data_IF_613547924816
#
_entry.id   IF_613547924816
#
_cell.length_a   1.000
_cell.length_b   1.000
_cell.length_c   1.000
_cell.angle_alpha   90.00
_cell.angle_beta   90.00
_cell.angle_gamma   90.00
#
_symmetry.space_group_name_H-M   'P 1'
#
loop_
_entity.id
_entity.type
_entity.pdbx_description
1 polymer ?
#
# COMPACT_ATOMS: atom_id res chain seq x y z
N UNK A 1 -13.28 -4.33 -12.23
CA UNK A 1 -12.02 -4.02 -12.90
C UNK A 1 -12.17 -3.11 -13.91
N UNK A 2 -11.81 -1.73 -14.14
CA UNK A 2 -12.10 -0.68 -14.51
C UNK A 2 -11.37 -0.94 -16.15
N UNK A 3 -12.44 -1.32 -17.30
CA UNK A 3 -11.76 -1.81 -18.35
C UNK A 3 -10.52 -0.39 -19.12
N UNK A 4 -10.92 1.06 -18.50
CA UNK A 4 -10.24 2.06 -18.86
C UNK A 4 -8.54 3.01 -18.18
N UNK A 5 -8.46 1.13 -17.23
CA UNK A 5 -7.24 1.57 -17.00
C UNK A 5 -5.98 0.75 -17.40
N UNK A 6 -4.78 1.67 -16.91
CA UNK A 6 -3.55 0.56 -16.99
C UNK A 6 -3.09 0.49 -15.53
N UNK A 7 -2.91 -0.78 -15.43
CA UNK A 7 -2.04 -1.32 -14.31
C UNK A 7 -0.55 -2.15 -14.61
N UNK A 8 0.11 -1.16 -13.20
CA UNK A 8 1.66 -1.89 -13.08
C UNK A 8 1.42 -2.32 -11.67
N UNK A 9 1.36 -3.83 -11.61
CA UNK A 9 1.42 -4.65 -9.89
C UNK A 9 0.24 -4.40 -9.76
N UNK A 10 -1.04 -4.25 -10.18
CA UNK A 10 -2.20 -4.52 -9.60
C UNK A 10 -2.46 -2.53 -8.76
N UNK A 11 -1.53 -1.61 -9.79
CA UNK A 11 -1.61 -0.38 -9.32
C UNK A 11 -1.84 0.60 -10.40
N UNK A 12 -2.90 1.07 -10.41
CA UNK A 12 -3.39 1.75 -12.11
C UNK A 12 -2.44 3.06 -12.37
N UNK A 13 -1.63 3.29 -13.10
CA UNK A 13 -0.99 3.81 -13.74
C UNK A 13 -1.18 4.99 -15.02
N UNK A 14 -2.56 4.72 -15.24
CA UNK A 14 -3.54 5.74 -16.25
C UNK A 14 -5.05 5.24 -16.26
N UNK A 15 -6.18 6.37 -16.18
CA UNK A 15 -5.56 7.37 -15.30
C UNK A 15 -5.20 7.69 -14.49
N UNK A 16 -3.56 8.11 -14.20
CA UNK A 16 -3.51 8.27 -12.82
C UNK A 16 -4.53 9.51 -11.87
N UNK A 17 -5.28 8.88 -10.87
CA UNK A 17 -5.39 9.59 -10.32
C UNK A 17 -4.98 10.57 -9.07
N UNK A 18 -4.00 9.69 -8.52
CA UNK A 18 -3.31 10.23 -7.36
C UNK A 18 -2.06 8.94 -7.58
N UNK A 19 -0.52 9.72 -7.12
CA UNK A 19 0.72 9.23 -7.18
C UNK A 19 0.45 7.85 -6.39
N UNK A 20 1.15 7.06 -7.17
CA UNK A 20 0.69 5.57 -6.29
C UNK A 20 2.54 5.11 -6.42
N UNK A 21 2.42 4.38 -5.21
CA UNK A 21 3.89 3.65 -4.57
C UNK A 21 4.10 2.66 -5.64
N UNK A 22 4.92 2.37 -6.26
CA UNK A 22 5.44 1.32 -7.41
C UNK A 22 6.53 0.97 -7.06
N UNK A 23 6.57 -0.80 -6.62
CA UNK A 23 7.65 -1.23 -6.61
C UNK A 23 8.04 -2.02 -7.61
N UNK A 24 9.20 -2.56 -7.54
CA UNK A 24 9.93 -3.41 -8.73
C UNK A 24 11.02 -4.02 -7.57
N UNK A 25 11.26 -5.23 -8.33
CA UNK A 25 12.28 -6.19 -8.04
C UNK A 25 13.76 -6.02 -9.03
N UNK A 26 14.77 -5.75 -8.21
CA UNK A 26 16.02 -5.56 -8.79
C UNK A 26 16.41 -7.21 -9.63
N UNK A 27 16.52 -7.04 -11.00
CA UNK A 27 17.00 -8.53 -11.31
C UNK A 27 18.25 -8.12 -12.12
N UNK A 28 19.27 -9.16 -11.95
CA UNK A 28 20.61 -9.10 -12.39
C UNK A 28 21.11 -8.61 -14.05
N UNK A 29 19.78 -8.87 -15.27
CA UNK A 29 19.69 -8.53 -16.30
C UNK A 29 18.59 -8.52 -16.63
N UNK A 30 18.87 -8.11 -18.23
CA UNK A 30 17.35 -8.23 -19.17
C UNK A 30 17.08 -9.87 -19.20
N UNK A 31 15.25 -10.09 -18.39
CA UNK A 31 15.40 -11.46 -18.35
C UNK A 31 14.09 -11.35 -19.22
N UNK A 32 14.01 -12.92 -19.53
CA UNK A 32 12.99 -13.57 -20.79
C UNK A 32 11.80 -13.76 -19.70
N UNK A 33 10.51 -13.61 -19.93
CA UNK A 33 9.12 -13.92 -19.54
C UNK A 33 9.29 -15.55 -18.72
N UNK A 34 10.09 -16.48 -19.53
CA UNK A 34 10.29 -17.67 -19.07
C UNK A 34 11.51 -17.91 -17.68
N UNK A 35 12.13 -17.01 -17.71
CA UNK A 35 13.21 -16.75 -16.68
C UNK A 35 12.71 -16.10 -15.64
N UNK A 36 11.88 -14.48 -15.79
CA UNK A 36 11.29 -14.25 -14.77
C UNK A 36 10.58 -15.20 -14.11
N UNK A 37 9.53 -16.34 -14.78
CA UNK A 37 8.70 -17.31 -13.94
C UNK A 37 9.38 -18.16 -13.19
N UNK A 38 10.15 -18.79 -13.73
CA UNK A 38 11.67 -19.42 -13.19
C UNK A 38 11.98 -19.04 -11.37
N UNK A 39 12.08 -17.59 -11.52
CA UNK A 39 12.53 -16.58 -10.42
C UNK A 39 11.86 -16.92 -9.01
N UNK A 40 10.28 -16.80 -10.04
CA UNK A 40 8.95 -16.74 -9.16
C UNK A 40 8.73 -17.85 -8.76
N UNK A 41 8.63 -18.60 -9.20
CA UNK A 41 8.64 -20.18 -8.80
C UNK A 41 9.29 -21.31 -7.62
N UNK A 42 10.95 -20.54 -8.19
CA UNK A 42 11.98 -21.15 -6.85
C UNK A 42 12.19 -19.84 -6.12
N UNK A 43 11.05 -19.00 -5.76
CA UNK A 43 10.64 -18.13 -4.58
C UNK A 43 12.52 -17.33 -4.23
N UNK A 44 12.99 -16.93 -5.67
CA UNK A 44 13.81 -16.09 -5.30
C UNK A 44 13.61 -14.29 -5.40
N UNK A 45 12.75 -14.12 -6.08
CA UNK A 45 11.36 -12.79 -5.66
C UNK A 45 10.56 -12.88 -4.65
N UNK A 46 10.78 -12.08 -3.31
CA UNK A 46 10.01 -11.91 -2.41
C UNK A 46 9.77 -10.36 -1.85
N UNK A 47 8.49 -10.25 -1.87
CA UNK A 47 8.33 -8.99 -1.17
C UNK A 47 8.27 -8.58 0.48
N UNK A 48 8.62 -10.07 1.35
CA UNK A 48 8.90 -10.12 2.88
C UNK A 48 10.32 -10.07 2.76
N UNK A 49 11.81 -9.63 1.64
CA UNK A 49 12.63 -9.86 2.31
C UNK A 49 13.42 -11.13 3.42
N UNK A 50 12.88 -12.07 3.05
CA UNK A 50 13.12 -13.36 3.93
C UNK A 50 14.45 -13.81 3.77
N UNK A 51 15.15 -14.17 4.71
CA UNK A 51 16.70 -14.91 4.65
C UNK A 51 16.57 -16.07 4.16
N UNK A 52 17.00 -15.89 2.65
CA UNK A 52 17.25 -17.18 1.30
C UNK A 52 16.28 -16.17 0.28
N UNK A 53 16.29 -15.26 0.21
CA UNK A 53 15.79 -14.10 -1.04
C UNK A 53 17.00 -13.76 -1.23
N UNK A 54 17.26 -13.36 -3.13
CA UNK A 54 18.45 -13.09 -3.49
C UNK A 54 18.47 -11.69 -3.88
N UNK A 55 17.04 -10.99 -4.57
CA UNK A 55 16.86 -10.08 -4.93
C UNK A 55 15.84 -8.84 -4.17
N UNK A 56 16.28 -8.01 -3.75
CA UNK A 56 15.56 -6.44 -3.38
C UNK A 56 14.03 -6.18 -3.80
N UNK A 57 13.37 -5.86 -3.47
CA UNK A 57 11.83 -4.61 -3.51
C UNK A 57 12.64 -3.74 -3.37
N UNK A 58 12.05 -2.48 -4.36
CA UNK A 58 12.48 -1.34 -4.03
C UNK A 58 11.23 -0.67 -4.43
N UNK A 59 11.41 0.60 -3.57
CA UNK A 59 10.38 1.63 -4.18
C UNK A 59 11.08 2.52 -5.62
N UNK A 60 9.86 2.87 -6.50
CA UNK A 60 10.39 3.79 -7.25
C UNK A 60 10.06 5.11 -6.96
N UNK A 61 10.90 6.00 -7.66
CA UNK A 61 10.53 7.47 -7.59
C UNK A 61 10.92 7.52 -9.33
N UNK A 62 9.67 8.10 -10.00
CA UNK A 62 9.21 8.07 -11.38
C UNK A 62 8.97 9.46 -11.84
N UNK A 63 9.19 9.67 -13.41
CA UNK A 63 8.25 10.40 -14.19
C UNK A 63 7.49 9.97 -14.69
N UNK A 64 5.96 10.37 -15.52
CA UNK A 64 5.30 9.96 -16.50
C UNK A 64 4.96 10.91 -16.92
N UNK A 65 4.31 10.77 -18.48
CA UNK A 65 4.19 11.73 -19.42
C UNK A 65 3.17 11.08 -20.37
N UNK A 66 2.26 11.78 -20.26
CA UNK A 66 0.63 11.42 -21.19
C UNK A 66 0.25 12.06 -21.94
N UNK A 67 0.48 11.88 -23.12
CA UNK A 67 -0.07 12.67 -24.23
C UNK A 67 -1.05 11.57 -25.34
N UNK A 68 -1.70 12.54 -25.72
CA UNK A 68 -2.69 12.09 -27.14
C UNK A 68 -1.68 12.32 -28.42
N UNK A 69 -1.49 11.08 -29.10
CA UNK A 69 -0.97 11.40 -30.27
C UNK A 69 -1.23 11.21 -31.64
N UNK A 70 -2.99 10.55 -31.36
CA UNK A 70 -3.81 10.51 -32.42
C UNK A 70 -4.90 10.17 -31.74
N UNK A 71 -6.47 10.90 -32.45
CA UNK A 71 -7.86 10.27 -32.38
C UNK A 71 -7.78 9.02 -31.55
N UNK A 72 -8.01 8.95 -30.34
CA UNK A 72 -8.15 7.76 -29.21
C UNK A 72 -6.84 6.48 -29.21
N UNK A 73 -5.44 7.62 -29.88
CA UNK A 73 -4.06 6.96 -29.60
C UNK A 73 -3.62 7.81 -28.33
N UNK A 74 -3.03 7.03 -26.96
CA UNK A 74 -2.32 8.01 -25.92
C UNK A 74 -1.14 7.26 -26.33
N UNK A 75 -0.02 8.17 -25.80
CA UNK A 75 1.41 8.03 -25.73
C UNK A 75 2.15 7.92 -24.13
N UNK A 76 1.82 7.02 -23.25
CA UNK A 76 2.26 7.11 -21.85
C UNK A 76 4.06 6.62 -21.89
N UNK A 77 4.85 7.60 -21.73
CA UNK A 77 6.01 7.96 -20.95
C UNK A 77 6.13 7.62 -20.02
N UNK A 78 6.49 6.78 -19.38
CA UNK A 78 7.19 6.32 -17.90
C UNK A 78 8.83 6.19 -17.88
N UNK A 79 9.22 6.72 -16.77
CA UNK A 79 10.79 7.03 -16.79
C UNK A 79 11.33 7.07 -14.98
N UNK A 80 11.86 5.80 -14.34
CA UNK A 80 12.27 5.98 -13.41
C UNK A 80 13.73 6.87 -13.05
N UNK A 81 13.26 7.64 -11.67
CA UNK A 81 14.22 8.76 -11.98
C UNK A 81 15.20 8.41 -10.57
N UNK A 82 14.57 7.34 -9.83
CA UNK A 82 15.41 7.27 -8.64
C UNK A 82 14.81 5.60 -7.92
N UNK A 83 15.82 5.09 -7.00
CA UNK A 83 15.20 4.06 -6.41
C UNK A 83 15.51 4.65 -4.70
N UNK A 84 14.28 3.90 -4.15
CA UNK A 84 14.11 4.69 -2.53
C UNK A 84 14.22 3.37 -2.08
N UNK A 85 15.32 3.45 -1.26
CA UNK A 85 15.52 2.60 0.39
C UNK A 85 15.55 3.29 1.32
N UNK A 86 14.23 3.20 1.79
CA UNK A 86 13.65 3.67 3.03
C UNK A 86 14.09 2.19 4.37
N UNK A 87 13.44 1.38 4.53
CA UNK A 87 13.33 0.35 5.25
C UNK A 87 14.57 -0.48 5.25
N UNK A 88 15.91 -0.30 4.96
CA UNK A 88 17.13 -1.38 5.09
C UNK A 88 18.03 -0.81 6.13
N UNK A 89 19.07 -1.40 6.27
CA UNK A 89 20.14 -1.42 7.32
C UNK A 89 21.21 -0.17 6.60
N UNK A 90 21.23 0.10 5.19
CA UNK A 90 21.59 1.65 4.53
C UNK A 90 20.07 2.00 3.64
N UNK A 91 19.89 2.76 4.23
CA UNK A 91 18.85 3.88 4.06
C UNK A 91 19.31 4.61 2.71
N UNK A 92 18.58 5.10 1.87
CA UNK A 92 19.35 6.04 0.58
C UNK A 92 18.10 6.26 -0.39
N UNK A 93 18.57 7.47 -1.17
CA UNK A 93 17.93 7.50 -2.38
C UNK A 93 18.88 7.77 -3.55
N UNK A 94 18.88 6.42 -4.41
CA UNK A 94 19.90 6.35 -5.47
C UNK A 94 19.15 7.21 -6.73
N UNK A 95 19.87 8.14 -7.56
CA UNK A 95 19.30 8.84 -8.43
C UNK A 95 19.94 7.73 -9.93
N UNK A 96 18.87 7.79 -10.74
CA UNK A 96 18.99 6.79 -11.55
C UNK A 96 19.30 7.87 -13.31
N UNK A 97 20.46 8.81 -13.27
CA UNK A 97 21.23 9.70 -13.97
C UNK A 97 21.72 9.10 -14.95
N UNK A 98 22.19 7.77 -15.40
CA UNK A 98 23.24 7.59 -15.88
C UNK A 98 23.25 7.99 -17.55
N UNK A 99 24.26 8.29 -18.33
CA UNK A 99 24.05 8.40 -19.62
C UNK A 99 23.68 6.91 -20.61
N UNK A 100 22.85 6.97 -21.59
CA UNK A 100 21.75 5.97 -22.03
C UNK A 100 21.13 5.45 -21.13
N UNK A 101 20.50 5.86 -20.24
CA UNK A 101 19.55 5.10 -19.64
C UNK A 101 17.93 5.72 -20.65
N UNK A 102 17.58 4.53 -20.74
CA UNK A 102 16.03 4.62 -21.63
C UNK A 102 15.07 5.06 -20.60
N UNK A 103 14.02 5.40 -20.89
CA UNK A 103 12.42 5.37 -20.72
C UNK A 103 11.75 4.42 -21.27
N UNK A 104 10.47 4.15 -20.77
CA UNK A 104 9.63 3.37 -21.67
C UNK A 104 8.53 4.12 -22.40
N UNK A 105 8.37 4.03 -23.17
CA UNK A 105 6.78 4.16 -23.77
C UNK A 105 6.18 3.40 -24.36
N UNK A 106 4.95 3.51 -24.14
CA UNK A 106 3.70 2.83 -24.02
C UNK A 106 2.77 3.38 -25.17
N UNK A 107 2.48 2.58 -26.07
CA UNK A 107 1.28 3.13 -27.16
C UNK A 107 -0.11 2.47 -26.67
N UNK A 108 -0.81 3.27 -26.26
CA UNK A 108 -2.36 2.50 -25.96
C UNK A 108 -3.54 3.12 -26.56
N UNK A 109 -3.44 2.10 -27.15
CA UNK A 109 -5.60 2.82 -28.49
C UNK A 109 -6.60 2.53 -27.22
N UNK A 110 -7.58 3.45 -27.72
CA UNK A 110 -8.87 3.48 -27.14
C UNK A 110 -9.99 2.94 -28.01
N UNK A 111 -10.30 1.43 -27.85
CA UNK A 111 -11.24 1.16 -28.99
C UNK A 111 -12.65 1.42 -28.47
N UNK A 112 -13.33 1.36 -29.90
CA UNK A 112 -14.58 2.28 -29.65
C UNK A 112 -15.77 0.77 -29.49
N UNK A 113 -15.54 0.31 -29.83
CA UNK A 113 -16.21 -1.17 -30.05
C UNK A 113 -16.10 -1.96 -28.96
N UNK A 114 -15.01 -2.41 -28.37
CA UNK A 114 -14.57 -2.91 -26.99
C UNK A 114 -14.12 -2.17 -26.08
N UNK A 115 -15.42 -1.91 -25.16
CA UNK A 115 -14.78 -0.36 -24.45
C UNK A 115 -13.11 -0.69 -22.98
N UNK A 116 -12.62 -0.53 -23.99
CA UNK A 116 -11.00 -1.06 -23.28
C UNK A 116 -9.60 -0.39 -23.54
N UNK A 117 -8.63 -0.19 -22.77
CA UNK A 117 -7.41 0.18 -23.13
C UNK A 117 -6.77 -1.28 -24.22
N UNK A 118 -6.01 -0.79 -25.13
CA UNK A 118 -5.11 -1.73 -25.58
C UNK A 118 -3.99 -1.24 -25.79
N UNK A 119 -2.94 -2.07 -25.42
CA UNK A 119 -1.09 -1.73 -25.20
C UNK A 119 -0.91 -2.57 -27.12
N UNK A 120 -1.08 -1.09 -27.54
CA UNK A 120 -0.54 -1.42 -29.41
C UNK A 120 1.26 -2.02 -29.27
N UNK A 121 2.08 -0.94 -28.64
CA UNK A 121 3.63 -1.61 -28.35
C UNK A 121 4.14 -0.72 -26.83
N UNK A 122 4.80 -1.31 -26.74
CA UNK A 122 5.91 -0.76 -25.12
C UNK A 122 7.56 -0.98 -26.05
N UNK A 123 8.06 -0.01 -25.93
CA UNK A 123 9.58 0.64 -27.26
C UNK A 123 10.28 1.26 -25.82
N UNK A 124 11.62 1.07 -25.87
CA UNK A 124 12.40 1.92 -25.16
C UNK A 124 13.42 3.06 -25.79
N UNK A 125 12.88 4.16 -25.10
CA UNK A 125 13.11 5.40 -25.97
C UNK A 125 14.55 6.21 -25.19
N UNK A 126 15.09 6.61 -25.81
CA UNK A 126 16.00 7.80 -25.44
C UNK A 126 15.07 9.08 -24.23
N UNK A 127 15.28 9.05 -23.01
CA UNK A 127 14.82 10.14 -22.35
C UNK A 127 14.93 11.63 -22.64
N UNK A 128 15.92 11.85 -23.50
CA UNK A 128 15.57 13.24 -24.20
C UNK A 128 15.27 13.20 -25.91
N UNK A 129 14.52 12.01 -26.00
CA UNK A 129 13.48 11.91 -27.23
C UNK A 129 12.74 12.53 -27.39
N UNK A 130 11.98 13.74 -28.09
CA UNK A 130 10.78 14.55 -28.21
C UNK A 130 9.68 13.61 -28.10
N UNK A 131 8.64 13.58 -27.57
CA UNK A 131 7.60 13.06 -26.87
C UNK A 131 6.16 13.30 -28.30
N UNK A 132 5.77 12.09 -29.39
CA UNK A 132 5.06 12.68 -29.89
C UNK A 132 3.52 13.58 -29.79
N UNK A 133 3.30 14.61 -30.23
CA UNK A 133 2.61 15.38 -29.42
C UNK A 133 1.63 15.30 -31.23
N UNK A 134 0.12 15.21 -30.26
CA UNK A 134 -1.07 14.90 -31.31
C UNK A 134 -1.72 16.28 -31.43
N UNK A 135 -3.03 16.71 -32.61
CA UNK A 135 -3.76 17.32 -32.75
C UNK A 135 -5.19 17.35 -32.44
N UNK A 136 -5.71 17.76 -31.52
CA UNK A 136 -7.05 17.72 -31.03
C UNK A 136 -7.68 17.69 -32.36
N UNK A 137 -9.17 17.25 -32.47
CA UNK A 137 -10.23 17.71 -33.46
C UNK A 137 -10.45 19.07 -33.93
N UNK A 138 -10.03 20.01 -32.55
CA UNK A 138 -10.20 21.00 -32.74
C UNK A 138 -8.95 22.07 -33.54
N UNK A 139 -8.27 21.44 -34.03
CA UNK A 139 -6.67 21.75 -34.58
C UNK A 139 -5.50 22.33 -33.25
N UNK A 140 -5.76 22.50 -31.86
CA UNK A 140 -5.09 22.53 -30.78
C UNK A 140 -4.52 21.41 -30.75
N UNK A 141 -2.86 21.67 -29.91
CA UNK A 141 -2.12 21.15 -29.75
C UNK A 141 -2.88 19.74 -28.39
N UNK A 142 -2.62 18.72 -28.31
CA UNK A 142 -3.34 17.74 -27.33
C UNK A 142 -3.11 17.95 -25.61
N UNK A 143 -3.31 18.02 -25.07
CA UNK A 143 -3.13 18.79 -23.42
C UNK A 143 -2.32 17.04 -23.25
N UNK A 144 -0.88 17.68 -22.82
CA UNK A 144 0.65 16.84 -21.93
C UNK A 144 0.09 16.99 -20.31
N UNK A 145 -0.15 15.85 -20.11
CA UNK A 145 0.14 15.58 -18.52
C UNK A 145 1.53 14.86 -18.29
N UNK A 146 2.08 15.73 -17.12
CA UNK A 146 3.61 15.17 -16.70
C UNK A 146 3.17 14.88 -15.40
N UNK A 147 3.20 14.21 -14.72
CA UNK A 147 3.54 13.97 -13.17
C UNK A 147 4.78 12.96 -13.09
N UNK A 148 4.93 13.93 -11.61
CA UNK A 148 6.63 13.14 -10.97
C UNK A 148 6.03 13.15 -9.63
N UNK A 149 6.74 11.93 -9.63
CA UNK A 149 6.27 10.97 -8.32
C UNK A 149 7.99 10.83 -7.29
N UNK A 150 7.99 11.22 -6.06
CA UNK A 150 8.79 11.67 -5.42
C UNK A 150 8.42 9.95 -4.11
N UNK A 151 8.97 9.06 -3.92
CA UNK A 151 8.25 8.11 -2.93
C UNK A 151 8.48 8.81 -1.48
N UNK A 152 10.08 9.46 -1.69
CA UNK A 152 10.33 10.30 -0.15
C UNK A 152 9.12 11.53 0.64
N UNK A 153 8.94 11.86 -0.23
CA UNK A 153 7.74 12.81 -0.18
C UNK A 153 6.30 12.61 -0.16
N UNK A 154 6.02 11.21 -0.13
CA UNK A 154 5.21 10.13 0.34
C UNK A 154 5.22 9.35 1.64
N UNK A 155 4.56 9.73 2.58
CA UNK A 155 4.29 8.29 3.79
C UNK A 155 2.52 8.02 3.44
N UNK A 156 2.34 6.86 4.44
CA UNK A 156 1.31 6.01 4.97
C UNK A 156 -0.51 7.16 4.55
N UNK A 157 0.25 8.08 5.38
CA UNK A 157 -0.59 9.30 5.20
C UNK A 157 -0.98 10.43 4.35
N UNK A 158 -0.32 10.35 3.06
CA UNK A 158 -0.19 10.99 2.12
C UNK A 158 1.08 11.74 1.86
N UNK A 159 1.24 12.58 0.73
CA UNK A 159 2.06 13.71 0.56
C UNK A 159 2.69 14.43 2.10
N UNK A 160 3.42 14.64 1.86
CA UNK A 160 4.17 15.16 3.24
C UNK A 160 4.04 16.85 3.22
N UNK A 161 3.74 17.80 3.91
CA UNK A 161 3.08 18.71 3.54
C UNK A 161 1.95 19.49 3.27
N UNK A 162 0.82 17.91 3.19
CA UNK A 162 -0.42 18.78 2.55
C UNK A 162 -0.98 18.45 3.99
N UNK A 163 -2.50 19.36 3.89
CA UNK A 163 -3.47 19.43 4.55
C UNK A 163 -4.06 18.30 4.87
N UNK A 164 -4.55 17.23 3.68
CA UNK A 164 -4.84 16.15 3.77
C UNK A 164 -4.47 15.08 4.64
N UNK A 165 -3.05 14.98 4.31
CA UNK A 165 -1.84 14.28 5.23
C UNK A 165 -1.96 14.79 6.82
N UNK A 166 -1.83 16.01 7.45
CA UNK A 166 -2.34 16.36 8.57
C UNK A 166 -3.56 16.00 9.18
N UNK A 167 -4.39 16.09 8.13
CA UNK A 167 -6.32 15.64 9.22
C UNK A 167 -6.22 13.76 8.90
N UNK A 168 -5.63 13.35 8.27
CA UNK A 168 -5.34 11.51 8.98
C UNK A 168 -4.46 11.58 10.22
N UNK A 169 -3.58 11.96 10.05
CA UNK A 169 -2.19 11.63 11.03
C UNK A 169 -3.27 11.85 12.52
N UNK A 170 -3.90 13.27 12.58
CA UNK A 170 -4.57 13.41 13.87
C UNK A 170 -5.86 12.80 13.88
N UNK A 171 -6.55 12.24 12.93
CA UNK A 171 -7.83 11.32 12.67
C UNK A 171 -7.54 9.59 13.51
N UNK A 172 -5.98 9.57 12.56
CA UNK A 172 -5.57 8.26 13.40
C UNK A 172 -5.00 8.34 14.65
N UNK A 173 -4.09 9.16 15.27
CA UNK A 173 -3.95 9.30 16.47
C UNK A 173 -5.51 9.30 17.92
N UNK A 174 -6.01 10.16 17.06
CA UNK A 174 -7.41 10.68 17.55
C UNK A 174 -7.96 8.97 18.14
N UNK A 175 -7.96 8.19 17.01
CA UNK A 175 -8.57 6.84 17.35
C UNK A 175 -8.68 5.80 18.28
N UNK A 176 -6.62 6.06 17.77
CA UNK A 176 -6.00 4.59 19.02
C UNK A 176 -5.98 5.43 20.22
N UNK A 177 -6.60 6.31 20.32
CA UNK A 177 -6.77 7.18 21.72
C UNK A 177 -8.46 6.53 22.54
N UNK A 178 -9.27 6.60 21.63
CA UNK A 178 -10.16 6.35 21.78
C UNK A 178 -10.26 5.03 22.20
N UNK A 179 -9.99 3.88 21.34
CA UNK A 179 -10.01 2.21 21.21
C UNK A 179 -9.23 1.95 22.42
N UNK A 180 -8.19 2.58 22.81
CA UNK A 180 -6.91 2.77 24.07
C UNK A 180 -8.21 2.36 25.05
N UNK A 181 -8.56 3.90 25.12
CA UNK A 181 -9.44 4.28 26.40
C UNK A 181 -10.97 3.15 26.37
N UNK A 182 -11.80 3.06 25.65
CA UNK A 182 -12.97 1.78 25.09
C UNK A 182 -12.03 0.61 26.33
N UNK A 183 -11.26 0.00 25.56
CA UNK A 183 -10.83 -1.16 25.94
C UNK A 183 -10.24 -1.11 27.53
N UNK A 184 -9.50 0.35 27.79
CA UNK A 184 -9.38 -0.37 29.67
C UNK A 184 -10.74 0.45 30.06
N UNK A 185 -11.66 0.96 29.70
CA UNK A 185 -12.99 1.02 31.03
C UNK A 185 -13.78 -0.41 30.31
N UNK A 186 -13.44 -1.39 29.26
CA UNK A 186 -14.16 -3.00 28.88
C UNK A 186 -13.60 -3.76 30.23
N UNK A 187 -11.79 -3.30 30.23
CA UNK A 187 -11.31 -4.23 31.14
C UNK A 187 -11.77 -3.95 32.87
N UNK A 188 -11.48 -2.88 33.00
CA UNK A 188 -11.91 -2.25 34.26
C UNK A 188 -13.46 -2.75 34.79
N UNK A 189 -14.28 -2.55 33.84
CA UNK A 189 -15.69 -3.48 33.95
C UNK A 189 -15.56 -5.18 33.88
N UNK A 190 -14.78 -5.31 33.87
CA UNK A 190 -14.42 -7.28 33.89
C UNK A 190 -13.44 -7.52 35.45
N UNK A 191 -13.09 -6.42 35.51
CA UNK A 191 -12.00 -6.60 36.97
C UNK A 191 -13.15 -6.07 38.23
N UNK A 192 -14.28 -5.30 38.11
CA UNK A 192 -15.06 -4.90 39.03
C UNK A 192 -16.14 -5.93 38.99
N UNK A 193 -16.47 -6.61 37.90
CA UNK A 193 -17.36 -7.75 37.90
C UNK A 193 -16.74 -9.27 38.88
N UNK A 194 -15.52 -9.39 38.09
CA UNK A 194 -14.98 -10.30 38.77
C UNK A 194 -14.77 -10.16 40.71
N UNK A 195 -14.34 -8.76 40.89
CA UNK A 195 -14.17 -8.94 42.39
C UNK A 195 -15.83 -8.45 42.93
N UNK A 196 -16.97 -8.20 42.39
CA UNK A 196 -18.16 -8.29 43.11
C UNK A 196 -18.89 -9.80 43.13
N UNK A 197 -18.62 -10.65 42.16
CA UNK A 197 -18.34 -12.16 42.15
C UNK A 197 -17.17 -12.41 43.27
N UNK A 198 -16.60 -12.39 43.63
CA UNK A 198 -15.91 -12.80 45.04
C UNK A 198 -16.41 -12.28 46.04
N UNK A 199 -16.85 -11.13 45.94
CA UNK A 199 -17.32 -10.74 47.26
C UNK A 199 -18.49 -11.32 47.43
N UNK A 200 -18.93 -12.13 46.94
CA UNK A 200 -21.04 -12.53 46.37
C UNK A 200 -20.28 -13.80 46.95
N UNK A 201 -19.86 -14.92 46.30
CA UNK A 201 -19.37 -16.13 46.75
C UNK A 201 -18.78 -16.45 48.70
N UNK A 202 -17.80 -14.89 48.98
CA UNK A 202 -17.36 -14.80 49.61
C UNK A 202 -18.76 -14.82 51.17
N UNK A 203 -19.43 -13.66 50.79
CA UNK A 203 -20.51 -13.85 51.68
C UNK A 203 -22.06 -15.05 51.73
N UNK A 204 -21.74 -15.54 50.71
CA UNK A 204 -22.43 -16.83 50.45
C UNK A 204 -22.10 -17.93 51.59
N UNK A 205 -20.15 -17.99 51.59
CA UNK A 205 -19.53 -19.12 52.59
C UNK A 205 -19.93 -18.86 53.77
N UNK A 206 -20.34 -17.60 54.25
CA UNK A 206 -20.35 -17.23 55.91
C UNK A 206 -21.58 -17.21 55.99
N UNK A 207 -22.63 -16.85 55.06
CA UNK A 207 -23.79 -17.26 55.70
C UNK A 207 -24.08 -18.92 55.51
N UNK A 208 -23.63 -19.73 54.79
CA UNK A 208 -23.63 -21.09 54.95
C UNK A 208 -22.61 -21.63 56.14
N UNK A 209 -22.13 -21.40 56.93
CA UNK A 209 -21.34 -21.61 58.25
C UNK A 209 -21.92 -20.88 59.24
N UNK A 210 -22.63 -19.69 59.26
CA UNK A 210 -23.31 -19.56 60.45
C UNK A 210 -24.85 -20.02 60.24
N UNK A 211 -25.38 -20.38 59.07
CA UNK A 211 -26.06 -21.68 59.37
C UNK A 211 -26.06 -22.72 59.21
N UNK A 212 -24.37 -23.51 59.66
CA UNK A 212 -24.24 -24.59 60.39
C UNK A 212 -24.45 -24.65 61.68
N UNK A 213 -24.25 -23.71 62.41
CA UNK A 213 -23.88 -23.82 64.01
C UNK A 213 -25.37 -23.94 64.83
N UNK A 214 -26.88 -23.99 63.75
CA UNK A 214 -28.07 -24.41 64.55
C UNK A 214 -28.32 -25.40 64.42
N UNK A 215 -27.71 -26.62 64.26
CA UNK A 215 -28.18 -27.65 64.54
C UNK A 215 -27.52 -28.88 65.42
N UNK A 216 -28.46 -29.80 66.47
CA UNK A 216 -27.39 -31.11 66.73
C UNK A 216 -26.60 -30.94 68.47
N UNK A 217 -28.00 -31.01 68.91
CA UNK A 217 -27.34 -32.42 70.24
C UNK A 217 -28.54 -32.40 70.81
N UNK A 218 -29.75 -32.96 70.70
CA UNK A 218 -30.75 -33.71 71.44
C UNK A 218 -29.76 -34.87 71.79
N UNK A 219 -30.29 -35.28 72.98
CA UNK A 219 -30.22 -36.90 73.85
C UNK A 219 -28.83 -37.50 73.53
N UNK A 220 -28.84 -37.43 74.80
CA UNK A 220 -27.94 -38.83 75.85
C UNK A 220 -27.94 -38.42 77.26
N UNK A 221 -27.77 -39.20 78.68
CA UNK A 221 -28.72 -40.42 78.98
C UNK A 221 -28.66 -40.37 80.68
N UNK A 222 -29.53 -40.86 81.12
CA UNK A 222 -29.69 -41.45 82.30
C UNK A 222 -30.91 -40.45 83.26
#
# INVERSE_FOLDING_TARGET
MDRHSLELNNKRILPLEIPTKVFAFQTPANLTSDVLGLMVNMQMLDESFNVGTKYGRFELSYEHIATLAEPRVEVLRFDVTNIDITSSTNPGTYELSKAGQKAVEIKISQDSWEEGLKIQSVELVDRDQAIPHGKMACGKDAPISDVKFRSTEWDYYGQQGTFARSFWVVWDESLEFFIGSALALVRRRQLMQMELAKTQNEFYMVDEEEGLLEEVDEEKEV
#
